data_IF_049450004279
#
_entry.id   IF_049450004279
#
_cell.length_a   1.000
_cell.length_b   1.000
_cell.length_c   1.000
_cell.angle_alpha   90.00
_cell.angle_beta   90.00
_cell.angle_gamma   90.00
#
_symmetry.space_group_name_H-M   'P 1'
#
loop_
_entity.id
_entity.type
_entity.pdbx_description
1 polymer ?
#
# COMPACT_ATOMS: atom_id res chain seq x y z
N UNK A 1 3.10 21.02 -1.53
CA UNK A 1 3.10 19.39 -1.71
C UNK A 1 2.36 19.02 -0.30
N UNK A 2 1.68 18.06 -1.16
CA UNK A 2 0.01 17.49 -0.27
C UNK A 2 0.92 16.55 0.86
N UNK A 3 1.44 16.96 2.21
CA UNK A 3 1.58 15.92 3.06
C UNK A 3 0.37 15.53 3.66
N UNK A 4 -0.40 14.41 3.36
CA UNK A 4 -1.20 13.49 3.71
C UNK A 4 -0.87 12.42 4.44
N UNK A 5 -1.19 13.17 5.67
CA UNK A 5 -1.21 11.99 7.52
C UNK A 5 -2.60 11.98 7.20
N UNK A 6 -2.88 10.43 7.06
CA UNK A 6 -4.03 9.60 7.73
C UNK A 6 -5.75 9.78 7.50
N UNK A 7 -6.21 9.74 6.51
CA UNK A 7 -7.25 8.63 6.45
C UNK A 7 -7.44 7.79 5.30
N UNK A 8 -8.55 6.38 5.42
CA UNK A 8 -8.15 5.38 4.54
C UNK A 8 -8.57 6.03 2.90
N UNK A 9 -9.14 7.13 3.29
CA UNK A 9 -9.69 7.68 1.67
C UNK A 9 -8.61 8.10 1.01
N UNK A 10 -7.15 8.65 1.72
CA UNK A 10 -5.97 8.73 1.69
C UNK A 10 -5.02 7.53 1.03
N UNK A 11 -5.61 6.34 1.38
CA UNK A 11 -5.02 5.63 1.39
C UNK A 11 -5.01 4.83 -0.02
N UNK A 12 -6.48 4.85 -0.35
CA UNK A 12 -6.73 4.25 -1.98
C UNK A 12 -6.57 5.15 -2.84
N UNK A 13 -6.53 6.64 -2.65
CA UNK A 13 -6.26 7.79 -3.56
C UNK A 13 -4.88 7.57 -4.23
N UNK A 14 -3.91 7.19 -3.41
CA UNK A 14 -2.09 7.27 -3.54
C UNK A 14 -1.99 6.05 -4.75
N UNK A 15 -2.66 4.79 -4.54
CA UNK A 15 -2.73 3.46 -5.28
C UNK A 15 -3.42 4.12 -6.45
N UNK A 16 -4.77 4.69 -6.77
CA UNK A 16 -5.47 5.50 -7.69
C UNK A 16 -4.76 6.10 -8.59
N UNK A 17 -4.41 7.17 -8.07
CA UNK A 17 -3.51 8.31 -7.87
C UNK A 17 -2.46 8.00 -8.95
N UNK A 18 -1.57 7.14 -8.94
CA UNK A 18 -0.38 5.94 -9.32
C UNK A 18 -1.03 5.25 -10.60
N UNK A 19 -2.44 5.40 -10.96
CA UNK A 19 -2.81 5.13 -11.85
C UNK A 19 -3.41 5.67 -13.18
N UNK A 20 -3.44 6.79 -12.79
CA UNK A 20 -4.02 8.21 -13.33
C UNK A 20 -3.27 8.94 -14.11
N UNK A 21 -1.97 9.42 -13.15
CA UNK A 21 -1.15 10.75 -13.61
C UNK A 21 0.24 10.17 -13.62
N UNK A 22 1.64 10.88 -14.06
CA UNK A 22 2.70 10.26 -13.91
C UNK A 22 3.18 11.58 -13.49
N UNK A 23 2.95 12.27 -12.13
CA UNK A 23 2.80 13.59 -12.24
C UNK A 23 4.10 13.19 -10.29
N UNK A 24 4.05 12.30 -10.14
CA UNK A 24 4.84 12.12 -8.86
C UNK A 24 6.08 11.19 -9.18
N UNK A 25 7.03 11.66 -8.92
CA UNK A 25 8.77 11.44 -9.15
C UNK A 25 8.71 9.89 -8.09
N UNK A 26 7.85 9.85 -7.37
CA UNK A 26 7.72 8.34 -6.10
C UNK A 26 6.55 8.58 -5.48
N UNK A 27 6.17 7.39 -5.25
CA UNK A 27 5.25 7.10 -4.25
C UNK A 27 5.34 6.09 -3.11
N UNK A 28 4.91 7.01 -1.48
CA UNK A 28 4.54 5.92 -0.51
C UNK A 28 3.33 5.82 -0.52
N UNK A 29 2.71 3.93 -0.05
CA UNK A 29 1.72 4.09 0.31
C UNK A 29 1.52 2.60 1.05
N UNK A 30 1.12 3.51 2.08
CA UNK A 30 0.79 2.84 3.45
C UNK A 30 -0.54 2.29 3.91
N UNK A 31 -0.46 1.00 4.28
CA UNK A 31 -1.79 0.02 3.91
C UNK A 31 -2.79 -0.14 2.77
N UNK A 32 -2.67 0.06 1.63
CA UNK A 32 -3.38 0.22 0.33
C UNK A 32 -4.66 -0.33 0.63
N UNK A 33 -5.73 -0.02 -0.45
CA UNK A 33 -6.94 -0.72 -0.90
C UNK A 33 -6.41 -0.44 -2.46
N UNK A 34 -6.66 -1.58 -3.08
CA UNK A 34 -6.41 -1.40 -4.51
C UNK A 34 -7.83 -2.17 -5.04
N UNK A 35 -8.15 -2.89 -4.34
CA UNK A 35 -9.23 -4.17 -4.85
C UNK A 35 -10.52 -3.69 -4.06
N UNK A 36 -11.38 -2.86 -4.42
CA UNK A 36 -12.67 -2.54 -3.99
C UNK A 36 -13.50 -4.63 -3.91
N UNK A 37 -13.30 -4.86 -4.77
CA UNK A 37 -14.14 -6.85 -4.70
C UNK A 37 -13.83 -7.09 -3.57
N UNK A 38 -12.40 -7.25 -3.43
CA UNK A 38 -11.95 -8.07 -2.35
C UNK A 38 -11.93 -7.81 -1.22
N UNK A 39 -11.97 -6.24 -0.81
CA UNK A 39 -12.20 -5.46 0.02
C UNK A 39 -13.53 -5.35 1.10
N UNK A 40 -14.36 -5.45 -0.16
CA UNK A 40 -15.94 -5.41 0.68
C UNK A 40 -16.34 -6.52 1.18
N UNK A 41 -15.52 -7.61 1.14
CA UNK A 41 -15.66 -8.58 2.42
C UNK A 41 -14.98 -8.97 3.31
N UNK A 42 -13.82 -7.74 3.21
CA UNK A 42 -13.12 -8.10 4.18
C UNK A 42 -13.95 -7.26 6.31
N UNK A 43 -13.17 -7.83 6.75
CA UNK A 43 -13.65 -7.68 8.15
C UNK A 43 -12.66 -6.59 9.30
N UNK A 44 -13.26 -5.68 9.65
CA UNK A 44 -12.16 -5.02 10.70
C UNK A 44 -11.98 -5.62 11.79
N UNK A 45 -10.77 -6.20 11.78
CA UNK A 45 -10.83 -7.56 12.98
C UNK A 45 -10.61 -6.71 14.44
N UNK A 46 -10.12 -5.57 14.65
CA UNK A 46 -9.63 -4.77 15.88
C UNK A 46 -11.63 -4.46 16.65
N UNK A 47 -12.44 -4.31 15.47
CA UNK A 47 -13.68 -4.17 16.03
C UNK A 47 -14.75 -4.93 15.70
N UNK A 48 -14.56 -6.27 14.35
CA UNK A 48 -15.61 -7.31 14.10
C UNK A 48 -16.67 -6.45 13.01
N UNK A 49 -16.58 -5.59 13.06
CA UNK A 49 -17.23 -4.93 11.58
C UNK A 49 -16.97 -5.21 10.71
N UNK A 50 -18.05 -5.63 9.45
CA UNK A 50 -17.76 -5.53 7.94
C UNK A 50 -17.75 -4.45 7.63
N UNK A 51 -16.65 -4.31 6.48
CA UNK A 51 -16.45 -3.52 5.42
C UNK A 51 -17.71 -2.72 4.70
N UNK A 52 -18.40 -3.30 4.00
CA UNK A 52 -19.35 -3.44 3.11
C UNK A 52 -19.99 -2.02 3.54
N UNK A 53 -20.89 -2.08 4.52
CA UNK A 53 -21.24 -0.44 5.11
C UNK A 53 -20.26 1.23 4.80
N UNK A 54 -19.02 0.60 4.75
CA UNK A 54 -17.86 1.58 4.22
C UNK A 54 -17.58 2.05 3.06
N UNK A 55 -17.86 1.05 2.27
CA UNK A 55 -18.03 1.00 0.88
C UNK A 55 -19.35 1.97 0.02
N UNK A 56 -20.34 1.13 0.56
CA UNK A 56 -21.88 1.30 -0.07
C UNK A 56 -22.03 2.85 0.72
N UNK A 57 -22.23 3.32 1.90
CA UNK A 57 -22.69 4.48 3.11
C UNK A 57 -21.34 5.82 2.94
N UNK A 58 -20.47 5.21 3.61
CA UNK A 58 -19.22 5.90 4.42
C UNK A 58 -18.09 6.97 3.38
N UNK A 59 -17.03 5.97 4.06
CA UNK A 59 -15.89 6.79 3.07
C UNK A 59 -15.63 6.90 1.54
N UNK A 60 -16.11 5.30 1.23
CA UNK A 60 -16.03 4.95 -0.53
C UNK A 60 -17.31 5.71 -1.32
N UNK A 61 -18.28 5.67 -0.46
CA UNK A 61 -19.74 6.31 -0.84
C UNK A 61 -19.51 5.78 -2.40
N UNK A 62 -19.83 4.38 -2.62
CA UNK A 62 -19.70 3.61 -4.09
C UNK A 62 -21.51 3.58 -4.38
N UNK A 63 -22.20 3.99 -3.38
CA UNK A 63 -23.75 4.37 -3.49
C UNK A 63 -24.69 2.48 -3.65
N UNK A 64 -24.07 1.50 -3.79
CA UNK A 64 -24.85 0.13 -3.59
C UNK A 64 -23.51 -1.39 -3.66
N UNK A 65 -23.88 -1.99 -3.52
CA UNK A 65 -23.39 -3.64 -3.39
C UNK A 65 -22.82 -3.72 -4.91
N UNK A 66 -21.81 -4.33 -4.67
CA UNK A 66 -20.44 -5.07 -6.17
C UNK A 66 -21.93 -5.50 -6.81
N UNK A 67 -22.88 -6.21 -6.74
CA UNK A 67 -23.77 -6.50 -7.27
C UNK A 67 -24.69 -6.36 -8.36
N UNK A 68 -24.84 -4.57 -7.57
CA UNK A 68 -25.79 -4.19 -7.59
C UNK A 68 -25.37 -2.51 -8.86
N UNK A 69 -23.90 -2.38 -8.57
CA UNK A 69 -23.31 -1.32 -9.35
C UNK A 69 -21.64 -1.77 -9.09
N UNK A 70 -21.42 -3.29 -10.20
CA UNK A 70 -20.36 -3.43 -10.34
C UNK A 70 -19.28 -2.56 -11.25
N UNK A 71 -19.85 -1.60 -11.74
CA UNK A 71 -18.93 -1.00 -12.96
C UNK A 71 -17.90 0.16 -11.65
N UNK A 72 -18.74 0.24 -10.76
CA UNK A 72 -18.59 1.64 -9.60
C UNK A 72 -16.94 0.67 -8.79
N UNK A 73 -17.36 0.11 -8.48
CA UNK A 73 -15.87 -1.21 -8.04
C UNK A 73 -14.91 -1.35 -8.77
N UNK A 74 -15.31 -1.70 -10.11
CA UNK A 74 -14.67 -2.25 -10.74
C UNK A 74 -13.09 -0.62 -11.36
N UNK A 75 -14.06 0.33 -11.78
CA UNK A 75 -13.73 1.50 -11.68
C UNK A 75 -13.04 2.57 -10.66
N UNK A 76 -13.56 2.22 -9.35
CA UNK A 76 -12.37 2.25 -8.44
C UNK A 76 -11.39 1.42 -8.00
N UNK A 77 -11.26 0.46 -8.18
CA UNK A 77 -10.39 -0.46 -8.16
C UNK A 77 -8.82 -0.09 -8.84
N UNK A 78 -7.74 -0.16 -8.31
CA UNK A 78 -6.64 0.69 -8.61
C UNK A 78 -5.76 -0.58 -9.66
N UNK A 79 -6.11 -2.04 -9.38
CA UNK A 79 -5.78 -3.16 -9.37
C UNK A 79 -5.50 -3.23 -10.93
N UNK A 80 -6.95 -2.62 -11.35
CA UNK A 80 -7.02 -3.75 -12.35
C UNK A 80 -7.07 -2.13 -13.66
N UNK A 81 -6.21 -1.37 -13.81
CA UNK A 81 -5.29 -0.20 -13.87
C UNK A 81 -3.82 -0.28 -13.62
N UNK A 82 -3.24 -1.30 -13.07
CA UNK A 82 -1.85 -1.22 -12.79
C UNK A 82 -1.35 -1.16 -13.49
N UNK A 83 -1.61 -1.54 -14.82
CA UNK A 83 -0.08 -1.68 -15.95
C UNK A 83 -0.06 -0.11 -15.99
N UNK A 84 -1.31 1.01 -15.95
CA UNK A 84 -0.15 1.98 -16.49
C UNK A 84 0.36 2.90 -15.71
N UNK A 85 0.60 2.34 -14.29
CA UNK A 85 1.58 3.02 -13.25
C UNK A 85 3.21 2.74 -14.01
N UNK A 86 3.57 4.23 -13.95
CA UNK A 86 4.87 4.40 -14.28
C UNK A 86 5.97 4.96 -12.92
N UNK A 87 5.22 5.05 -11.86
CA UNK A 87 5.96 5.52 -10.61
C UNK A 87 6.76 4.65 -10.22
N UNK A 88 7.41 4.75 -9.09
CA UNK A 88 7.86 3.78 -8.11
C UNK A 88 7.08 3.90 -7.07
N UNK A 89 6.84 2.67 -6.50
CA UNK A 89 5.94 2.76 -5.17
C UNK A 89 6.60 1.66 -3.67
N UNK A 90 6.98 2.21 -2.71
CA UNK A 90 6.78 1.66 -1.79
C UNK A 90 5.67 1.42 -1.23
N UNK A 91 5.75 0.25 -0.59
CA UNK A 91 4.72 0.03 -0.28
C UNK A 91 4.66 -0.70 1.39
N UNK A 92 3.84 -0.05 2.74
CA UNK A 92 4.43 -0.42 3.72
C UNK A 92 2.98 -0.95 4.17
N UNK A 93 2.31 -2.39 4.30
CA UNK A 93 1.20 -2.97 5.47
C UNK A 93 1.76 -4.32 5.85
N UNK A 94 1.28 -4.00 6.96
CA UNK A 94 1.91 -4.97 8.36
C UNK A 94 0.85 -6.28 8.25
N UNK A 95 1.09 -7.53 8.68
CA UNK A 95 0.34 -9.04 8.62
C UNK A 95 -0.84 -9.06 9.65
N UNK A 96 -0.24 -7.91 10.61
CA UNK A 96 -1.75 -8.19 11.79
C UNK A 96 -2.41 -6.53 11.53
N UNK A 97 -2.87 -6.35 10.48
CA UNK A 97 -3.61 -4.53 10.42
C UNK A 97 -4.77 -5.56 10.43
N UNK A 98 -5.29 -4.62 11.52
CA UNK A 98 -6.94 -5.05 11.97
C UNK A 98 -7.92 -4.10 11.39
N UNK A 99 -7.43 -3.21 10.46
CA UNK A 99 -8.35 -1.96 9.34
C UNK A 99 -8.59 -2.92 8.77
N UNK A 100 -7.80 -2.64 7.59
CA UNK A 100 -7.01 -3.33 5.97
C UNK A 100 -6.71 -4.48 6.10
N UNK A 101 -7.65 -5.45 5.32
CA UNK A 101 -6.71 -6.53 5.36
C UNK A 101 -5.89 -6.49 4.65
N UNK A 102 -4.63 -7.06 5.08
CA UNK A 102 -3.37 -7.05 4.36
C UNK A 102 -3.22 -8.42 2.80
N UNK A 103 -3.98 -8.64 2.27
CA UNK A 103 -3.88 -8.90 1.06
C UNK A 103 -4.05 -7.75 0.66
N UNK A 104 -4.92 -6.66 0.76
CA UNK A 104 -4.82 -5.66 -0.13
C UNK A 104 -3.02 -5.78 -0.56
N UNK A 105 -1.99 -5.30 0.35
CA UNK A 105 -1.11 -4.81 0.11
C UNK A 105 -0.13 -6.11 -1.00
N UNK A 106 -0.68 -7.02 -0.69
CA UNK A 106 -0.12 -8.53 -1.58
C UNK A 106 -0.64 -8.15 -2.73
N UNK A 107 -1.71 -7.90 -2.98
CA UNK A 107 -2.86 -7.97 -4.69
C UNK A 107 -1.68 -6.78 -5.01
N UNK A 108 -1.76 -5.55 -4.60
CA UNK A 108 -1.07 -4.24 -5.10
C UNK A 108 0.59 -4.70 -5.39
N UNK A 109 1.30 -5.23 -4.37
CA UNK A 109 2.64 -5.96 -4.54
C UNK A 109 3.05 -6.84 -6.02
N UNK A 110 1.85 -7.92 -5.83
CA UNK A 110 2.05 -8.80 -6.77
C UNK A 110 1.49 -8.32 -8.06
N UNK A 111 0.58 -7.62 -8.16
CA UNK A 111 0.22 -6.91 -9.64
C UNK A 111 1.33 -5.86 -10.06
N UNK A 112 2.01 -5.71 -9.14
CA UNK A 112 2.76 -4.38 -9.83
C UNK A 112 4.58 -5.18 -10.51
N UNK A 113 4.69 -6.07 -9.77
CA UNK A 113 5.81 -7.61 -9.72
C UNK A 113 5.47 -8.09 -11.05
N UNK A 114 4.35 -8.61 -10.92
CA UNK A 114 4.10 -9.06 -12.33
C UNK A 114 3.90 -8.55 -13.59
N UNK A 115 3.66 -7.07 -13.60
CA UNK A 115 3.65 -6.03 -14.53
C UNK A 115 5.13 -5.69 -14.67
N UNK A 116 6.41 -6.26 -14.01
CA UNK A 116 7.84 -5.32 -14.39
C UNK A 116 7.66 -3.84 -13.89
N UNK A 117 6.71 -3.80 -13.01
CA UNK A 117 7.09 -2.06 -12.47
C UNK A 117 8.14 -2.20 -11.36
N UNK A 118 8.33 -1.07 -10.97
CA UNK A 118 9.61 -0.71 -9.78
C UNK A 118 8.34 -0.98 -8.30
N UNK A 119 8.44 -1.70 -7.38
CA UNK A 119 7.55 -1.89 -6.26
C UNK A 119 8.32 -2.73 -5.04
N UNK A 120 8.61 -1.73 -4.15
CA UNK A 120 9.09 -2.84 -2.78
C UNK A 120 8.12 -2.60 -1.92
N UNK A 121 8.12 -3.99 -0.98
CA UNK A 121 7.03 -3.66 0.30
C UNK A 121 7.14 -4.05 1.68
N UNK A 122 7.31 -3.20 2.45
CA UNK A 122 7.69 -3.57 3.79
C UNK A 122 6.71 -4.16 4.57
N UNK A 123 7.27 -4.78 5.21
CA UNK A 123 6.21 -5.69 6.52
C UNK A 123 6.92 -6.11 7.72
N UNK A 124 6.37 -5.56 8.92
CA UNK A 124 6.45 -5.48 10.03
C UNK A 124 5.57 -6.96 10.70
N UNK A 125 6.07 -7.69 10.83
CA UNK A 125 5.31 -9.41 11.15
C UNK A 125 5.23 -8.89 12.44
N UNK A 126 3.91 -9.11 13.04
CA UNK A 126 2.56 -8.48 14.36
C UNK A 126 2.73 -7.37 14.74
N UNK A 127 2.54 -6.35 13.68
CA UNK A 127 2.29 -5.11 13.98
C UNK A 127 1.28 -4.46 13.33
N UNK A 128 0.57 -3.96 13.59
CA UNK A 128 -1.45 -3.39 13.25
C UNK A 128 -0.80 -2.83 11.84
N UNK A 129 -2.10 -1.76 12.01
CA UNK A 129 -2.00 -0.80 10.96
C UNK A 129 -0.60 0.27 10.86
N UNK A 130 -0.37 0.23 11.82
CA UNK A 130 0.96 1.27 11.72
C UNK A 130 1.72 0.61 12.69
N UNK A 131 3.39 0.83 12.72
CA UNK A 131 4.45 0.37 13.29
C UNK A 131 4.08 0.70 14.18
N UNK A 132 4.39 0.14 15.61
CA UNK A 132 3.93 0.10 17.05
C UNK A 132 5.56 0.53 17.72
N UNK A 133 6.46 -0.33 18.00
CA UNK A 133 7.58 -0.82 17.97
C UNK A 133 8.35 0.07 17.76
N UNK A 134 8.89 0.57 18.57
CA UNK A 134 9.85 2.26 18.84
C UNK A 134 10.90 1.74 17.10
N UNK A 135 11.78 0.69 17.06
CA UNK A 135 12.55 -0.28 16.30
C UNK A 135 11.76 -0.03 15.06
N UNK A 136 10.88 -0.71 14.33
CA UNK A 136 10.05 -0.68 13.23
C UNK A 136 9.61 0.51 13.01
N UNK A 137 9.34 1.30 14.10
CA UNK A 137 9.27 2.84 13.63
C UNK A 137 10.45 4.15 12.67
N UNK A 138 11.56 3.48 13.46
CA UNK A 138 12.69 4.30 13.21
C UNK A 138 13.16 3.19 11.64
N UNK A 139 12.96 2.22 11.78
CA UNK A 139 13.28 1.29 10.36
C UNK A 139 12.97 1.82 8.81
N UNK A 140 11.27 1.88 9.59
CA UNK A 140 10.64 2.13 8.10
C UNK A 140 10.52 3.65 7.91
N UNK A 141 10.62 4.66 8.91
CA UNK A 141 11.50 6.23 8.45
C UNK A 141 12.62 6.22 7.43
N UNK A 142 13.66 5.35 7.93
CA UNK A 142 14.99 5.25 7.57
C UNK A 142 14.66 5.00 5.82
N UNK A 143 13.75 3.59 5.60
CA UNK A 143 13.82 3.43 4.64
C UNK A 143 13.06 4.01 3.50
N UNK A 144 12.04 4.62 3.91
CA UNK A 144 11.12 5.57 3.45
C UNK A 144 12.08 6.99 3.23
N UNK A 145 13.11 7.82 3.84
CA UNK A 145 14.07 8.21 3.34
C UNK A 145 14.24 8.19 2.07
N UNK A 146 15.46 7.04 2.41
CA UNK A 146 16.48 5.96 1.69
C UNK A 146 15.55 6.28 0.23
N UNK A 147 14.29 5.56 0.08
CA UNK A 147 13.90 5.39 -1.32
C UNK A 147 13.37 7.06 -1.91
N UNK A 148 13.24 7.65 -1.01
CA UNK A 148 12.33 9.59 -1.71
C UNK A 148 13.79 9.94 -1.91
N UNK A 149 14.96 10.11 -0.95
CA UNK A 149 16.47 10.48 -1.46
C UNK A 149 16.75 9.85 -2.85
N UNK A 150 16.62 8.58 -2.73
CA UNK A 150 16.78 7.90 -4.57
C UNK A 150 16.49 7.93 -5.76
N UNK A 151 14.89 8.98 -5.49
CA UNK A 151 14.07 9.65 -6.45
C UNK A 151 13.94 10.50 -6.69
N UNK A 152 14.27 11.36 -5.56
CA UNK A 152 14.23 12.36 -5.57
C UNK A 152 15.44 14.03 -5.64
N UNK A 153 16.75 12.89 -5.27
CA UNK A 153 17.79 13.69 -5.10
C UNK A 153 19.17 12.85 -5.39
N UNK A 154 18.65 11.43 -6.72
CA UNK A 154 19.42 10.26 -7.07
C UNK A 154 20.75 10.31 -6.15
N UNK A 155 20.41 10.20 -4.79
CA UNK A 155 21.29 9.43 -4.15
C UNK A 155 21.22 7.77 -4.74
N UNK A 156 22.34 6.68 -4.24
CA UNK A 156 22.46 5.53 -4.54
C UNK A 156 21.58 4.84 -4.08
N UNK A 157 21.14 4.10 -4.86
CA UNK A 157 20.09 3.29 -4.56
C UNK A 157 20.43 2.38 -3.26
N UNK A 158 20.10 2.06 -1.61
CA UNK A 158 20.32 1.24 -0.92
C UNK A 158 20.41 0.04 -1.13
N UNK A 159 20.88 -1.17 -0.51
CA UNK A 159 21.08 -2.26 -0.77
C UNK A 159 19.63 -3.37 -0.52
N UNK A 160 19.09 -2.99 0.58
CA UNK A 160 17.53 -3.51 0.35
C UNK A 160 16.51 -3.68 -0.96
N UNK A 161 17.26 -2.18 -1.24
CA UNK A 161 15.78 -1.94 -2.64
C UNK A 161 16.61 -2.57 -3.95
N UNK A 162 17.58 -2.77 -4.33
CA UNK A 162 18.64 -3.35 -5.23
C UNK A 162 18.36 -5.04 -5.40
N UNK A 163 19.28 -5.55 -4.20
CA UNK A 163 19.21 -6.30 -4.16
C UNK A 163 18.30 -7.70 -3.11
N UNK A 164 17.68 -6.77 -2.30
CA UNK A 164 16.64 -7.28 -0.76
C UNK A 164 17.61 -7.86 -0.14
N UNK A 165 17.17 -8.27 1.15
CA UNK A 165 17.79 -8.84 2.01
C UNK A 165 16.95 -10.37 2.19
N UNK A 166 18.14 -11.65 1.94
CA UNK A 166 17.48 -12.77 2.50
C UNK A 166 16.95 -12.74 3.79
N UNK A 167 15.79 -13.74 3.90
CA UNK A 167 15.12 -13.95 5.32
C UNK A 167 16.08 -14.52 6.54
N UNK A 168 17.19 -15.51 6.03
CA UNK A 168 18.42 -15.85 6.80
C UNK A 168 18.78 -14.95 7.42
N UNK A 169 19.27 -13.80 6.54
CA UNK A 169 20.49 -12.73 7.03
C UNK A 169 19.50 -11.93 8.09
N UNK A 170 18.38 -11.68 7.91
CA UNK A 170 17.22 -10.99 9.32
C UNK A 170 17.39 -11.82 10.56
N UNK A 171 17.30 -10.93 11.72
CA UNK A 171 17.58 -9.34 12.08
C UNK A 171 19.45 -8.51 11.51
N UNK A 172 19.86 -9.27 11.08
CA UNK A 172 21.44 -9.24 11.21
C UNK A 172 21.96 -8.29 10.14
N UNK A 173 21.43 -8.56 8.94
CA UNK A 173 21.69 -7.51 8.34
C UNK A 173 20.64 -7.15 7.53
N UNK A 174 19.90 -5.48 7.69
CA UNK A 174 19.52 -4.67 7.19
C UNK A 174 19.24 -3.83 5.33
N UNK A 175 20.65 -4.42 4.95
CA UNK A 175 20.78 -3.69 3.62
C UNK A 175 20.72 -2.02 3.87
N UNK A 176 20.85 -1.40 4.38
CA UNK A 176 20.88 -0.15 4.48
C UNK A 176 21.95 0.46 3.59
#
# INVERSE_FOLDING_TARGET
SCSLVGSEMCIRDRAYLATRTDLFAAIESGAPVVNMFSAYGGIRWGSGLARSFQYEHTQSRLGGTPWSTPLRYLENSALFTMDKVQTPVLIMHNDADGHVPWYQGIEYFVAMKRLGKPCWMLNYTGEPHWPTKIANKIDFQKRMFQFFNHYLKKEAMPGWMSDGVPAVEQPYELGY
#
